data_IF_874639380853
#
_entry.id   IF_874639380853
#
_cell.length_a   1.000
_cell.length_b   1.000
_cell.length_c   1.000
_cell.angle_alpha   90.00
_cell.angle_beta   90.00
_cell.angle_gamma   90.00
#
_symmetry.space_group_name_H-M   'P 1'
#
loop_
_entity.id
_entity.type
_entity.pdbx_description
1 polymer ?
#
# COMPACT_ATOMS: atom_id res chain seq x y z
N UNK A 1 -13.86 -50.11 -4.98
CA UNK A 1 -13.40 -49.28 -2.97
C UNK A 1 -13.29 -47.82 -3.84
N UNK A 2 -14.12 -47.02 -3.63
CA UNK A 2 -13.91 -45.52 -3.92
C UNK A 2 -12.91 -44.82 -2.82
N UNK A 3 -11.74 -44.94 -3.13
CA UNK A 3 -10.87 -44.11 -2.56
C UNK A 3 -10.80 -42.57 -2.96
N UNK A 4 -11.67 -41.98 -2.64
CA UNK A 4 -11.47 -40.40 -2.83
C UNK A 4 -10.84 -39.25 -1.90
N UNK A 5 -9.47 -39.38 -2.41
CA UNK A 5 -8.66 -38.66 -1.11
C UNK A 5 -7.50 -37.84 -1.85
N UNK A 6 -8.06 -37.29 -2.64
CA UNK A 6 -7.25 -35.87 -3.14
C UNK A 6 -7.26 -34.64 -3.47
N UNK A 7 -7.78 -34.26 -2.52
CA UNK A 7 -8.43 -32.38 -2.69
C UNK A 7 -8.30 -31.66 -1.20
N UNK A 8 -7.32 -32.08 -0.25
CA UNK A 8 -7.03 -31.33 0.75
C UNK A 8 -5.42 -30.77 0.71
N UNK A 9 -4.47 -31.37 -0.26
CA UNK A 9 -3.38 -30.95 -0.49
C UNK A 9 -3.56 -29.74 -1.08
N UNK A 10 -4.08 -29.29 -2.33
CA UNK A 10 -4.41 -28.51 -3.27
C UNK A 10 -4.68 -27.45 -2.47
N UNK A 11 -5.94 -27.56 -1.70
CA UNK A 11 -6.60 -26.03 -1.35
C UNK A 11 -5.00 -25.23 -0.61
N UNK A 12 -4.70 -26.18 0.48
CA UNK A 12 -3.98 -25.56 1.09
C UNK A 12 -2.80 -25.10 0.66
N UNK A 13 -2.23 -25.49 -0.40
CA UNK A 13 -1.22 -24.52 -1.70
C UNK A 13 -2.04 -23.71 -2.27
N UNK A 14 -2.63 -23.41 -2.85
CA UNK A 14 -3.39 -22.01 -2.94
C UNK A 14 -3.70 -21.53 -2.20
N UNK A 15 -4.19 -22.02 -1.10
CA UNK A 15 -4.32 -20.87 -0.07
C UNK A 15 -2.85 -20.35 0.47
N UNK A 16 -1.86 -20.90 0.46
CA UNK A 16 -0.35 -20.47 0.53
C UNK A 16 -0.12 -19.57 -0.67
N UNK A 17 -0.01 -19.95 -1.52
CA UNK A 17 0.26 -19.21 -2.76
C UNK A 17 -0.48 -17.91 -2.93
N UNK A 18 -2.08 -17.99 -2.42
CA UNK A 18 -2.82 -16.70 -2.50
C UNK A 18 -2.24 -15.67 -1.44
N UNK A 19 -2.05 -16.23 -0.14
CA UNK A 19 -1.15 -15.42 0.74
C UNK A 19 0.06 -14.58 0.51
N UNK A 20 0.22 -15.73 0.02
CA UNK A 20 2.30 -15.13 -0.15
C UNK A 20 2.12 -14.15 -1.45
N UNK A 21 1.13 -14.27 -2.65
CA UNK A 21 0.98 -13.39 -3.68
C UNK A 21 0.67 -12.18 -3.02
N UNK A 22 -0.40 -11.88 -2.00
CA UNK A 22 -0.96 -10.98 -1.07
C UNK A 22 -0.01 -10.01 -0.28
N UNK A 23 0.68 -10.58 0.12
CA UNK A 23 1.83 -10.86 1.24
C UNK A 23 2.71 -9.84 0.35
N UNK A 24 3.34 -10.32 -0.32
CA UNK A 24 4.11 -9.81 -1.70
C UNK A 24 3.47 -8.22 -2.07
N UNK A 25 2.46 -8.43 -2.79
CA UNK A 25 1.78 -7.04 -3.17
C UNK A 25 1.48 -5.98 -1.96
N UNK A 26 1.39 -6.90 -0.58
CA UNK A 26 0.82 -6.04 0.50
C UNK A 26 2.61 -4.69 1.12
N UNK A 27 3.54 -5.90 0.74
CA UNK A 27 5.00 -5.27 1.18
C UNK A 27 5.58 -4.13 0.22
N UNK A 28 5.26 -5.20 -1.41
CA UNK A 28 5.78 -3.77 -2.64
C UNK A 28 4.32 -2.70 -2.78
N UNK A 29 3.19 -2.60 -1.96
CA UNK A 29 2.58 -1.44 -1.90
C UNK A 29 2.82 -0.24 -0.74
N UNK A 30 3.57 -1.53 0.66
CA UNK A 30 3.93 -0.63 1.68
C UNK A 30 5.61 -0.06 1.02
N UNK A 31 5.94 -0.67 0.18
CA UNK A 31 7.10 0.17 -0.31
C UNK A 31 7.13 1.79 -1.47
N UNK A 32 5.92 1.06 -2.12
CA UNK A 32 5.74 2.02 -3.11
C UNK A 32 5.02 3.57 -2.57
N UNK A 33 4.06 3.50 -0.71
CA UNK A 33 3.66 4.17 -0.50
C UNK A 33 4.99 4.80 -0.03
N UNK A 34 5.58 4.41 0.61
CA UNK A 34 6.77 4.84 1.16
C UNK A 34 7.94 5.83 0.16
N UNK A 35 7.83 5.43 -1.11
CA UNK A 35 8.16 6.26 -1.96
C UNK A 35 7.34 7.48 -2.08
N UNK A 36 6.27 7.20 -2.44
CA UNK A 36 5.15 8.18 -2.60
C UNK A 36 5.00 9.59 -1.76
N UNK A 37 5.52 9.38 -0.32
CA UNK A 37 5.58 9.95 0.54
C UNK A 37 6.53 10.69 0.35
N UNK A 38 7.80 10.28 0.37
CA UNK A 38 9.19 10.94 0.22
C UNK A 38 8.97 11.89 -1.37
N UNK A 39 8.77 11.31 -2.20
CA UNK A 39 8.37 12.06 -3.59
C UNK A 39 7.59 13.90 -3.12
N UNK A 40 6.47 13.23 -2.30
CA UNK A 40 5.37 14.30 -1.88
C UNK A 40 6.06 15.54 -0.94
N UNK A 41 6.86 14.75 -0.18
CA UNK A 41 7.87 15.39 1.11
C UNK A 41 9.25 16.26 0.23
N UNK A 42 9.80 15.89 -1.11
CA UNK A 42 10.68 16.79 -1.78
C UNK A 42 9.89 17.56 -2.37
N UNK A 43 8.44 17.24 -3.41
CA UNK A 43 7.71 18.51 -4.17
C UNK A 43 7.33 19.51 -3.29
N UNK A 44 7.19 19.12 -1.86
CA UNK A 44 6.72 20.52 -1.36
C UNK A 44 7.94 21.05 -0.05
N UNK A 45 9.04 20.57 -0.72
CA UNK A 45 10.10 21.03 0.45
C UNK A 45 10.45 22.58 -0.25
N UNK A 46 10.25 23.57 1.18
CA UNK A 46 10.57 25.14 0.50
C UNK A 46 9.19 25.35 0.63
N UNK A 47 8.40 25.08 0.18
CA UNK A 47 6.56 25.42 0.28
C UNK A 47 5.52 25.02 1.24
N UNK A 48 5.80 24.35 1.78
CA UNK A 48 5.16 23.61 3.19
C UNK A 48 6.07 23.03 4.32
N UNK A 49 5.91 23.20 5.46
CA UNK A 49 6.71 22.44 6.38
C UNK A 49 6.21 21.03 6.43
N UNK A 50 7.79 20.57 6.71
CA UNK A 50 7.41 18.62 6.97
C UNK A 50 6.34 18.42 7.51
N UNK A 51 5.93 19.12 9.09
CA UNK A 51 4.95 19.06 9.53
C UNK A 51 3.57 18.61 8.84
N UNK A 52 3.33 19.90 8.08
CA UNK A 52 1.75 19.68 7.19
C UNK A 52 2.53 19.08 6.22
N UNK A 53 2.81 18.51 5.81
CA UNK A 53 3.11 17.71 4.61
C UNK A 53 2.82 16.00 5.39
N UNK A 54 3.30 15.70 6.67
CA UNK A 54 3.11 15.05 7.34
C UNK A 54 1.67 14.82 7.92
N UNK A 55 1.15 15.88 8.39
CA UNK A 55 -0.47 15.92 8.73
C UNK A 55 -0.97 15.75 7.54
N UNK A 56 -0.65 16.02 6.01
CA UNK A 56 -1.92 15.95 4.81
C UNK A 56 -1.43 14.42 4.42
N UNK A 57 -0.60 14.07 4.52
CA UNK A 57 -0.26 12.49 4.40
C UNK A 57 -1.22 11.39 6.01
N UNK A 58 -0.83 11.75 6.70
CA UNK A 58 -1.52 11.19 7.98
C UNK A 58 -1.31 9.43 7.97
N UNK A 59 -1.92 9.05 8.21
CA UNK A 59 -1.77 7.03 8.71
C UNK A 59 -1.75 6.45 6.80
N UNK A 60 -1.80 7.17 5.55
CA UNK A 60 -1.99 6.46 4.30
C UNK A 60 -0.69 5.68 3.82
N UNK A 61 -0.87 4.02 3.71
CA UNK A 61 -0.23 3.23 3.64
C UNK A 61 -0.05 2.19 2.24
N UNK A 62 -0.87 3.28 1.57
CA UNK A 62 -1.13 2.93 0.12
C UNK A 62 -0.58 4.07 -0.84
N UNK A 63 -0.38 4.21 -2.03
CA UNK A 63 0.04 5.60 -3.37
C UNK A 63 -0.58 6.13 -3.32
N UNK A 64 -1.65 5.36 -3.51
CA UNK A 64 -3.28 6.28 -3.70
C UNK A 64 -4.07 6.79 -2.34
N UNK A 65 -3.92 6.03 -0.92
CA UNK A 65 -4.15 7.11 0.06
C UNK A 65 -3.32 8.21 -0.15
N UNK A 66 -1.88 7.93 -0.22
CA UNK A 66 -0.92 8.95 -0.25
C UNK A 66 -1.53 10.74 -1.12
N UNK A 67 -2.02 9.78 -2.33
CA UNK A 67 -2.29 10.91 -3.88
C UNK A 67 -3.71 11.62 -2.88
N UNK A 68 -4.69 10.87 -2.74
CA UNK A 68 -6.09 11.33 -2.58
C UNK A 68 -5.75 12.36 -0.92
N UNK A 69 -5.02 11.66 0.51
CA UNK A 69 -4.77 12.77 1.50
C UNK A 69 -3.65 14.10 0.96
N UNK A 70 -2.98 14.16 0.07
CA UNK A 70 -2.23 15.28 -0.37
C UNK A 70 -2.97 16.00 -1.53
N UNK A 71 -4.14 15.57 -2.03
CA UNK A 71 -5.17 16.40 -3.20
C UNK A 71 -6.17 17.21 -2.02
N UNK A 72 -6.14 16.65 -0.72
CA UNK A 72 -7.48 16.57 0.15
C UNK A 72 -6.59 17.99 1.09
N UNK A 73 -6.08 18.44 1.08
CA UNK A 73 -4.97 19.40 1.58
C UNK A 73 -4.20 20.56 1.13
N UNK A 74 -4.00 20.25 -0.48
CA UNK A 74 -3.96 21.09 -1.76
C UNK A 74 -4.85 22.07 -1.88
N UNK A 75 -5.08 23.48 -2.26
CA UNK A 75 -5.88 24.32 -2.22
C UNK A 75 -6.45 23.87 -3.47
N UNK A 76 -7.48 23.50 -3.54
CA UNK A 76 -8.44 23.72 -5.43
C UNK A 76 -7.53 24.80 -6.43
N UNK A 77 -7.34 24.58 -6.77
CA UNK A 77 -6.57 25.47 -8.39
C UNK A 77 -7.60 24.85 -8.99
#
# INVERSE_FOLDING_TARGET
MLEGSSSGSDINTVLRAYRDTRYLNEKTASLAAQIAIANVMKAFEGILSRGQVSKAIGQANTPNAVSIAVRSCLPRI
#
